data_IF_544568511531
#
_entry.id   IF_544568511531
#
_cell.length_a   1.000
_cell.length_b   1.000
_cell.length_c   1.000
_cell.angle_alpha   90.00
_cell.angle_beta   90.00
_cell.angle_gamma   90.00
#
_symmetry.space_group_name_H-M   'P 1'
#
loop_
_entity.id
_entity.type
_entity.pdbx_description
1 polymer ?
#
# COMPACT_ATOMS: atom_id res chain seq x y z
N UNK A 1 13.44 18.70 -2.43
CA UNK A 1 12.27 17.11 -2.26
C UNK A 1 12.02 16.80 -0.92
N UNK A 2 10.75 17.10 -0.45
CA UNK A 2 10.50 16.20 1.06
C UNK A 2 10.27 15.18 0.74
N UNK A 3 11.26 13.98 0.65
CA UNK A 3 11.54 12.16 0.72
C UNK A 3 10.26 11.92 1.48
N UNK A 4 9.24 12.12 1.83
CA UNK A 4 8.16 11.29 2.18
C UNK A 4 8.13 10.15 2.35
N UNK A 5 9.13 9.58 3.27
CA UNK A 5 9.90 8.17 3.06
C UNK A 5 8.73 7.44 3.54
N UNK A 6 7.95 6.60 2.52
CA UNK A 6 6.89 5.52 3.03
C UNK A 6 7.47 4.60 3.32
N UNK A 7 6.87 4.10 4.69
CA UNK A 7 7.04 2.50 5.42
C UNK A 7 6.60 1.44 4.69
N UNK A 8 7.27 0.48 4.47
CA UNK A 8 6.76 -0.21 3.79
C UNK A 8 6.22 -1.42 5.32
N UNK A 9 4.56 -1.58 5.00
CA UNK A 9 4.33 -2.72 6.06
C UNK A 9 3.63 -3.64 5.76
N UNK A 10 3.74 -5.16 5.76
CA UNK A 10 3.28 -6.11 5.38
C UNK A 10 2.15 -6.17 5.75
N UNK A 11 0.72 -6.53 5.17
CA UNK A 11 -0.35 -7.16 5.68
C UNK A 11 -0.26 -8.44 6.11
N UNK A 12 -0.73 -8.71 7.44
CA UNK A 12 -0.09 -9.95 7.59
C UNK A 12 -1.74 -10.51 8.25
N UNK A 13 -1.67 -12.26 7.50
CA UNK A 13 -2.70 -13.07 7.60
C UNK A 13 -3.57 -13.05 9.46
N UNK A 14 -4.72 -12.24 9.50
CA UNK A 14 -5.23 -12.24 10.77
C UNK A 14 -6.48 -13.16 10.57
N UNK A 15 -6.71 -14.13 10.34
CA UNK A 15 -7.43 -15.66 10.31
C UNK A 15 -8.39 -15.12 9.18
N UNK A 16 -9.00 -13.99 8.94
CA UNK A 16 -10.16 -13.73 8.05
C UNK A 16 -10.14 -13.25 6.63
N UNK A 17 -8.86 -13.41 6.31
CA UNK A 17 -8.67 -13.32 4.91
C UNK A 17 -7.62 -14.12 4.57
N UNK A 18 -7.23 -15.07 4.18
CA UNK A 18 -6.25 -15.94 3.64
C UNK A 18 -5.16 -14.73 2.93
N UNK A 19 -5.36 -13.59 2.43
CA UNK A 19 -4.59 -13.07 1.63
C UNK A 19 -4.70 -11.37 1.59
N UNK A 20 -4.70 -10.89 2.93
CA UNK A 20 -5.55 -9.45 2.82
C UNK A 20 -4.51 -8.43 1.85
N UNK A 21 -4.98 -8.17 1.46
CA UNK A 21 -4.58 -6.73 0.25
C UNK A 21 -5.27 -5.58 0.45
N UNK A 22 -4.84 -4.47 0.27
CA UNK A 22 -5.40 -3.37 0.15
C UNK A 22 -4.88 -2.64 -1.67
N UNK A 23 -5.93 -2.11 -1.76
CA UNK A 23 -5.78 -1.12 -2.96
C UNK A 23 -5.07 0.01 -2.93
N UNK A 24 -3.61 -0.50 -4.21
CA UNK A 24 -3.10 0.96 -4.17
C UNK A 24 -3.22 2.23 -4.46
N UNK A 25 -3.21 3.36 -3.75
CA UNK A 25 -3.88 4.53 -3.91
C UNK A 25 -3.29 5.24 -5.25
N UNK A 26 -1.85 5.29 -5.68
CA UNK A 26 -1.71 5.53 -6.71
C UNK A 26 -1.68 4.94 -7.66
N UNK A 27 -2.38 3.64 -7.99
CA UNK A 27 -2.57 2.81 -9.23
C UNK A 27 -3.86 3.65 -9.06
N UNK A 28 -4.65 3.70 -8.32
CA UNK A 28 -6.61 3.77 -8.45
C UNK A 28 -6.46 5.27 -8.92
N UNK A 29 -5.38 6.30 -8.32
CA UNK A 29 -5.75 7.21 -9.05
C UNK A 29 -5.06 7.49 -10.58
N UNK A 30 -4.37 6.73 -11.23
CA UNK A 30 -4.10 6.40 -12.10
C UNK A 30 -4.89 5.03 -13.29
N UNK A 31 -6.04 5.36 -12.65
CA UNK A 31 -7.13 4.72 -13.69
C UNK A 31 -6.61 3.02 -13.78
N UNK A 32 -5.51 2.24 -12.70
CA UNK A 32 -5.40 1.00 -12.79
C UNK A 32 -5.43 0.58 -11.42
N UNK A 33 -6.03 -0.66 -11.75
CA UNK A 33 -6.47 -1.75 -10.26
C UNK A 33 -5.33 -2.66 -9.81
N UNK A 34 -5.05 -2.30 -9.01
CA UNK A 34 -3.24 -2.44 -8.46
C UNK A 34 -3.89 -2.66 -6.87
N UNK A 35 -3.36 -4.37 -6.30
CA UNK A 35 -3.56 -4.52 -4.75
C UNK A 35 -2.69 -4.97 -4.53
N UNK A 36 -2.11 -4.74 -3.07
CA UNK A 36 -0.61 -4.36 -2.73
C UNK A 36 -1.16 -5.59 -1.13
N UNK A 37 -0.03 -6.23 -1.14
CA UNK A 37 0.36 -6.93 0.16
C UNK A 37 0.51 -5.73 1.34
N UNK A 38 0.99 -4.61 0.89
CA UNK A 38 1.71 -3.88 1.50
C UNK A 38 1.52 -2.08 1.54
N UNK A 39 0.95 -1.76 3.17
CA UNK A 39 0.47 -0.62 3.02
C UNK A 39 1.49 0.73 3.96
N UNK A 40 1.85 1.80 4.44
CA UNK A 40 2.31 2.93 4.47
C UNK A 40 1.17 3.39 5.49
N UNK A 41 1.55 2.49 7.17
CA UNK A 41 1.05 2.95 8.60
C UNK A 41 1.11 4.59 8.81
N UNK A 42 2.40 4.97 7.99
CA UNK A 42 2.63 6.26 8.46
C UNK A 42 1.71 7.77 7.48
N UNK A 43 1.03 7.28 6.62
CA UNK A 43 0.51 7.98 6.02
C UNK A 43 -0.88 7.88 6.45
N UNK A 44 -1.96 9.48 6.70
CA UNK A 44 -3.05 9.25 6.62
C UNK A 44 -3.75 8.40 5.87
N UNK A 45 -4.54 7.56 6.34
CA UNK A 45 -5.38 6.89 5.70
C UNK A 45 -5.13 4.97 5.73
N UNK A 46 -3.31 5.19 5.82
CA UNK A 46 -2.75 4.00 6.05
C UNK A 46 -2.82 3.10 4.36
N UNK A 47 -2.63 4.25 3.49
CA UNK A 47 -2.70 3.61 1.92
C UNK A 47 -2.08 2.41 1.43
N UNK A 48 -2.83 1.58 1.14
CA UNK A 48 -2.28 0.18 0.05
C UNK A 48 -0.73 1.05 -1.09
N UNK A 49 0.01 0.60 -1.17
CA UNK A 49 1.24 0.84 -2.41
C UNK A 49 1.82 -0.18 -2.82
N UNK A 50 2.43 -0.20 -4.18
CA UNK A 50 3.06 -1.04 -4.97
C UNK A 50 4.17 -1.31 -4.30
N UNK A 51 5.23 -2.06 -4.06
CA UNK A 51 6.29 -2.21 -3.74
C UNK A 51 7.18 -1.86 -5.09
N UNK A 52 8.03 -0.85 -4.54
CA UNK A 52 9.18 -0.21 -6.05
C UNK A 52 8.87 0.70 -6.90
N UNK A 53 7.55 1.03 -6.65
CA UNK A 53 7.08 1.73 -7.69
C UNK A 53 6.07 2.78 -7.37
N UNK A 54 5.30 2.81 -5.96
CA UNK A 54 4.59 3.93 -5.31
C UNK A 54 4.83 3.77 -3.87
N UNK A 55 5.75 3.04 -3.62
CA UNK A 55 6.59 3.36 -2.24
C UNK A 55 8.39 4.15 -2.84
N UNK A 56 7.81 4.97 -3.44
CA UNK A 56 9.32 6.23 -3.87
C UNK A 56 8.90 7.11 -2.87
#
# INVERSE_FOLDING_TARGET
RLNEQHFIYQLHFTGQKANPHKRCRVCCKNGSRCESGYYCPKCPGQPGLCIGRCFE
#
